data_IF_183004140838
#
_entry.id   IF_183004140838
#
_cell.length_a   1.000
_cell.length_b   1.000
_cell.length_c   1.000
_cell.angle_alpha   90.00
_cell.angle_beta   90.00
_cell.angle_gamma   90.00
#
_symmetry.space_group_name_H-M   'P 1'
#
loop_
_entity.id
_entity.type
_entity.pdbx_description
1 polymer ?
#
# COMPACT_ATOMS: atom_id res chain seq x y z
N UNK A 1 23.76 -3.94 -17.45
CA UNK A 1 22.53 -2.81 -17.36
C UNK A 1 21.69 -2.85 -16.16
N UNK A 2 21.19 -1.51 -15.70
CA UNK A 2 20.36 -1.08 -14.47
C UNK A 2 18.80 -0.94 -14.72
N UNK A 3 17.72 -2.01 -14.35
CA UNK A 3 16.55 -1.30 -14.17
C UNK A 3 16.02 -1.03 -12.64
N UNK A 4 15.01 0.08 -13.02
CA UNK A 4 14.38 0.73 -11.61
C UNK A 4 12.85 0.11 -12.44
N UNK A 5 12.33 -0.03 -11.08
CA UNK A 5 11.07 -0.43 -11.20
C UNK A 5 10.12 0.37 -10.92
N UNK A 6 9.12 1.26 -10.41
CA UNK A 6 8.59 2.38 -9.20
C UNK A 6 7.08 1.20 -9.61
N UNK A 7 6.85 0.95 -8.29
CA UNK A 7 5.33 0.81 -7.92
C UNK A 7 4.29 0.81 -6.85
N UNK A 8 3.29 1.28 -7.30
CA UNK A 8 2.55 1.60 -6.08
C UNK A 8 1.69 0.30 -5.07
N UNK A 9 2.42 -0.91 -5.29
CA UNK A 9 1.90 -2.04 -4.75
C UNK A 9 0.63 -2.46 -5.23
N UNK A 10 -0.32 -1.80 -6.63
CA UNK A 10 -1.13 -2.45 -7.08
C UNK A 10 -1.03 -3.89 -7.96
N UNK A 11 -2.28 -4.33 -8.33
CA UNK A 11 -2.09 -5.84 -9.16
C UNK A 11 -1.40 -5.08 -10.60
N UNK A 12 -2.02 -3.74 -11.54
CA UNK A 12 -1.12 -3.29 -12.55
C UNK A 12 1.03 -2.81 -12.14
N UNK A 13 1.18 -2.75 -11.18
CA UNK A 13 2.40 -2.62 -10.48
C UNK A 13 2.93 -3.93 -10.99
N UNK A 14 2.70 -4.84 -10.11
CA UNK A 14 2.86 -6.67 -10.46
C UNK A 14 2.73 -6.72 -11.34
N UNK A 15 2.13 -6.55 -12.41
CA UNK A 15 1.87 -7.07 -14.27
C UNK A 15 3.15 -5.87 -15.16
N UNK A 16 3.45 -4.99 -14.54
CA UNK A 16 4.28 -4.45 -15.39
C UNK A 16 6.08 -4.94 -14.31
N UNK A 17 6.03 -5.43 -13.10
CA UNK A 17 7.40 -5.93 -12.69
C UNK A 17 7.59 -7.42 -13.32
N UNK A 18 6.74 -8.33 -14.05
CA UNK A 18 6.49 -9.55 -14.18
C UNK A 18 6.47 -9.79 -16.05
N UNK A 19 6.13 -7.94 -16.68
CA UNK A 19 6.41 -7.48 -17.87
C UNK A 19 8.11 -7.65 -17.90
N UNK A 20 8.59 -6.48 -17.51
CA UNK A 20 10.04 -6.60 -17.31
C UNK A 20 11.18 -7.77 -17.27
N UNK A 21 10.57 -8.64 -16.56
CA UNK A 21 11.13 -10.10 -16.40
C UNK A 21 10.92 -10.62 -17.59
N UNK A 22 9.95 -10.60 -18.71
CA UNK A 22 9.71 -11.01 -19.98
C UNK A 22 10.79 -10.29 -21.15
N UNK A 23 11.62 -9.08 -20.94
CA UNK A 23 11.98 -8.75 -21.76
C UNK A 23 13.14 -9.07 -22.19
N UNK A 24 13.67 -8.90 -23.81
CA UNK A 24 14.41 -9.86 -23.68
C UNK A 24 15.76 -8.77 -23.75
N UNK A 25 16.25 -8.80 -22.81
CA UNK A 25 17.41 -7.53 -22.44
C UNK A 25 18.62 -9.09 -22.71
N UNK A 26 19.69 -7.49 -23.61
CA UNK A 26 21.04 -8.01 -24.41
C UNK A 26 21.93 -9.48 -23.18
N UNK A 27 22.06 -8.35 -21.97
CA UNK A 27 22.48 -9.29 -20.78
C UNK A 27 21.19 -9.00 -19.78
N UNK A 28 21.81 -9.64 -18.52
CA UNK A 28 21.22 -9.92 -17.45
C UNK A 28 20.50 -8.74 -16.57
N UNK A 29 19.54 -7.86 -16.64
CA UNK A 29 20.14 -6.87 -15.98
C UNK A 29 19.92 -6.91 -14.38
N UNK A 30 20.43 -5.62 -13.96
CA UNK A 30 20.29 -5.53 -12.26
C UNK A 30 19.19 -4.90 -11.90
N UNK A 31 18.01 -5.36 -10.99
CA UNK A 31 16.77 -4.85 -10.97
C UNK A 31 16.35 -4.31 -9.63
N UNK A 32 16.34 -3.35 -9.76
CA UNK A 32 15.93 -2.44 -8.48
C UNK A 32 14.10 -2.66 -8.37
N UNK A 33 13.81 -2.15 -7.01
CA UNK A 33 11.89 -1.68 -7.06
C UNK A 33 12.22 -1.43 -6.26
N UNK A 34 11.12 0.11 -6.77
CA UNK A 34 10.76 1.15 -5.72
C UNK A 34 9.51 1.02 -5.12
N UNK A 35 8.82 0.64 -4.17
CA UNK A 35 7.97 0.77 -3.77
C UNK A 35 7.27 2.57 -3.20
N UNK A 36 6.77 3.10 -3.67
CA UNK A 36 6.37 4.61 -3.43
C UNK A 36 4.66 4.30 -2.98
N UNK A 37 5.01 5.45 -1.49
CA UNK A 37 3.87 5.86 -1.02
C UNK A 37 3.67 7.34 -0.84
N UNK A 38 2.22 7.65 -1.19
CA UNK A 38 1.95 8.95 -0.78
C UNK A 38 1.75 9.25 0.15
N UNK A 39 2.29 10.15 1.17
CA UNK A 39 2.17 10.00 2.54
C UNK A 39 1.30 11.13 2.94
N UNK A 40 0.81 12.04 2.16
CA UNK A 40 -0.09 13.02 1.93
C UNK A 40 -1.68 12.15 1.93
N UNK A 41 -1.96 11.30 1.15
CA UNK A 41 -2.78 10.36 1.08
C UNK A 41 -3.15 9.34 2.15
N UNK A 42 -1.52 8.96 3.01
CA UNK A 42 -1.78 8.49 4.17
C UNK A 42 -2.36 8.91 5.52
N UNK A 43 -2.48 10.58 5.49
CA UNK A 43 -2.49 10.93 6.23
C UNK A 43 -4.08 11.63 6.22
N UNK A 44 -4.82 11.52 5.37
CA UNK A 44 -6.21 11.23 4.94
C UNK A 44 -6.83 10.40 6.41
N UNK A 45 -8.15 10.69 6.66
CA UNK A 45 -8.58 9.79 8.17
C UNK A 45 -8.85 9.28 7.77
N UNK A 46 -7.66 7.90 8.28
CA UNK A 46 -8.26 6.16 8.72
C UNK A 46 -8.04 7.14 9.86
N UNK A 47 -8.90 7.87 10.55
CA UNK A 47 -9.27 8.11 11.64
C UNK A 47 -9.66 6.75 12.44
N UNK A 48 -9.13 5.93 12.87
CA UNK A 48 -9.71 4.75 13.20
C UNK A 48 -11.24 4.88 13.82
N UNK A 49 -12.06 4.01 13.02
CA UNK A 49 -13.74 3.38 13.51
C UNK A 49 -13.51 3.16 14.62
N UNK A 50 -13.90 3.44 15.71
CA UNK A 50 -13.95 3.33 16.71
C UNK A 50 -14.74 1.97 16.59
N UNK A 51 -15.05 0.70 16.47
CA UNK A 51 -16.03 0.00 16.64
C UNK A 51 -16.01 -0.45 18.05
N UNK A 52 -17.27 0.61 18.51
CA UNK A 52 -18.03 0.59 19.81
C UNK A 52 -19.01 -0.53 19.39
N UNK A 53 -18.42 -1.72 19.73
CA UNK A 53 -19.38 -3.12 20.18
C UNK A 53 -20.23 -2.54 21.34
N UNK A 54 -20.89 -1.93 21.31
CA UNK A 54 -22.19 -1.25 22.60
C UNK A 54 -22.63 -2.46 23.32
N UNK A 55 -21.81 -2.96 24.28
CA UNK A 55 -22.79 -4.20 25.86
C UNK A 55 -21.91 -2.65 26.64
N UNK A 56 -22.50 -1.87 27.29
CA UNK A 56 -22.20 -1.24 28.07
C UNK A 56 -23.87 -0.77 28.79
N UNK A 57 -23.51 -1.00 30.22
CA UNK A 57 -25.14 -0.08 30.63
C UNK A 57 -24.96 1.19 30.79
N UNK A 58 -25.55 1.62 30.51
CA UNK A 58 -26.03 3.00 30.61
C UNK A 58 -25.72 3.56 32.20
N UNK A 59 -24.96 4.17 33.18
CA UNK A 59 -24.44 4.63 34.16
C UNK A 59 -25.40 5.96 34.41
N UNK A 60 -26.90 5.52 35.11
CA UNK A 60 -28.00 6.96 35.09
C UNK A 60 -27.39 7.57 36.25
N UNK A 61 -27.08 9.05 36.61
CA UNK A 61 -27.08 9.58 37.27
C UNK A 61 -28.86 10.10 38.10
N UNK A 62 -28.80 9.56 39.16
CA UNK A 62 -30.27 9.49 39.68
C UNK A 62 -29.84 11.24 40.59
N UNK A 63 -30.57 12.63 40.55
CA UNK A 63 -30.55 13.97 40.80
C UNK A 63 -30.87 13.37 42.07
#
# INVERSE_FOLDING_TARGET
MKVLIATDGSKYGKWATEWVARMPFAEKPDVSVLHVTDVEALRAPFMFQPVVIGNEPFIQFSL
#
